data_IF_176413511578
#
_entry.id   IF_176413511578
#
_cell.length_a   1.000
_cell.length_b   1.000
_cell.length_c   1.000
_cell.angle_alpha   90.00
_cell.angle_beta   90.00
_cell.angle_gamma   90.00
#
_symmetry.space_group_name_H-M   'P 1'
#
loop_
_entity.id
_entity.type
_entity.pdbx_description
1 polymer ?
#
# COMPACT_ATOMS: atom_id res chain seq x y z
N UNK A 1 14.78 1.80 -10.35
CA UNK A 1 13.55 2.27 -9.87
C UNK A 1 12.45 2.17 -11.33
N UNK A 2 11.69 0.83 -11.13
CA UNK A 2 11.16 0.49 -12.26
C UNK A 2 9.97 1.94 -12.14
N UNK A 3 9.41 1.74 -13.68
CA UNK A 3 8.26 3.29 -13.78
C UNK A 3 7.29 2.10 -14.49
N UNK A 4 5.76 2.27 -14.43
CA UNK A 4 5.41 1.46 -15.39
C UNK A 4 3.97 3.06 -15.60
N UNK A 5 3.82 3.55 -16.69
CA UNK A 5 2.69 4.58 -17.23
C UNK A 5 3.42 5.57 -16.43
N UNK A 6 4.24 5.91 -16.01
CA UNK A 6 4.81 6.78 -15.26
C UNK A 6 4.74 6.90 -13.68
N UNK A 7 4.08 5.50 -13.20
CA UNK A 7 4.09 5.33 -11.66
C UNK A 7 5.41 4.58 -10.85
N UNK A 8 5.77 4.87 -10.04
CA UNK A 8 7.18 4.59 -10.08
C UNK A 8 6.57 3.30 -8.66
N UNK A 9 7.46 2.44 -8.83
CA UNK A 9 7.37 1.13 -8.27
C UNK A 9 8.69 0.81 -7.75
N UNK A 10 9.17 1.22 -6.57
CA UNK A 10 10.49 0.73 -5.98
C UNK A 10 10.58 -0.89 -5.73
N UNK A 11 11.89 -1.17 -6.37
CA UNK A 11 12.78 -2.71 -6.71
C UNK A 11 12.27 -3.06 -5.25
N UNK A 12 12.71 -2.62 -4.28
CA UNK A 12 13.12 -3.36 -2.92
C UNK A 12 12.26 -3.38 -2.19
N UNK A 13 10.89 -3.55 -2.56
CA UNK A 13 9.87 -3.59 -1.94
C UNK A 13 9.42 -5.25 -2.38
N UNK A 14 7.77 -5.28 -1.73
CA UNK A 14 7.02 -6.06 -2.07
C UNK A 14 5.36 -5.33 -2.30
N UNK A 15 4.96 -6.53 -3.33
CA UNK A 15 3.41 -5.60 -3.92
C UNK A 15 2.21 -6.55 -3.79
N UNK A 16 1.13 -6.20 -3.25
CA UNK A 16 -0.19 -6.56 -3.43
C UNK A 16 -0.66 -5.79 -4.85
N UNK A 17 -0.21 -6.42 -5.89
CA UNK A 17 -0.72 -5.74 -7.24
C UNK A 17 -2.45 -5.62 -7.29
N UNK A 18 -3.32 -6.36 -6.65
CA UNK A 18 -4.38 -6.42 -7.14
C UNK A 18 -5.11 -5.45 -6.22
N UNK A 19 -4.74 -5.17 -4.77
CA UNK A 19 -5.13 -4.15 -3.87
C UNK A 19 -3.96 -2.85 -3.79
N UNK A 20 -3.29 -2.82 -4.64
CA UNK A 20 -2.75 -1.50 -4.92
C UNK A 20 -1.52 -0.88 -3.53
N UNK A 21 -1.31 -2.27 -2.55
CA UNK A 21 -0.55 -1.89 -1.57
C UNK A 21 1.10 -2.40 -1.51
N UNK A 22 1.64 -1.78 -1.48
CA UNK A 22 3.68 -2.44 -1.20
C UNK A 22 3.45 -2.28 0.12
N UNK A 23 4.38 -3.33 0.53
CA UNK A 23 4.76 -4.00 1.79
C UNK A 23 6.72 -3.76 2.22
N UNK A 24 6.84 -3.34 3.29
CA UNK A 24 8.56 -3.23 2.94
C UNK A 24 9.14 -3.96 4.35
N UNK A 25 10.00 -5.18 4.54
CA UNK A 25 9.73 -5.98 5.69
C UNK A 25 10.73 -5.18 6.53
N UNK A 26 10.93 -4.55 8.02
CA UNK A 26 11.88 -4.41 9.01
C UNK A 26 12.65 -4.87 9.62
N UNK A 27 13.73 -4.71 10.24
CA UNK A 27 14.84 -5.43 10.94
C UNK A 27 14.53 -6.40 12.42
N UNK A 28 13.13 -6.20 12.87
CA UNK A 28 12.89 -6.20 13.76
C UNK A 28 11.02 -7.34 13.80
N UNK A 29 11.53 -7.38 12.74
CA UNK A 29 10.25 -8.68 12.16
C UNK A 29 8.89 -8.00 11.89
N UNK A 30 8.52 -6.61 11.95
CA UNK A 30 7.76 -5.92 11.60
C UNK A 30 7.57 -5.72 9.81
N UNK A 31 6.51 -5.54 9.74
CA UNK A 31 6.74 -5.19 7.88
C UNK A 31 5.27 -4.04 7.72
N UNK A 32 6.00 -2.87 7.29
CA UNK A 32 5.74 -1.05 7.05
C UNK A 32 4.77 -1.67 5.98
N UNK A 33 3.70 -0.78 5.42
CA UNK A 33 2.71 -1.02 4.40
C UNK A 33 2.22 0.79 3.89
N UNK A 34 1.35 0.55 3.03
CA UNK A 34 1.05 1.92 2.26
C UNK A 34 0.29 1.50 0.95
N UNK A 35 -0.04 2.40 0.33
CA UNK A 35 -0.25 2.40 -0.86
C UNK A 35 0.69 2.86 -1.51
N UNK A 36 0.30 1.94 -3.07
CA UNK A 36 1.42 2.31 -3.92
C UNK A 36 0.93 3.77 -4.94
N UNK A 37 1.81 4.03 -5.34
CA UNK A 37 1.45 5.43 -6.36
C UNK A 37 0.53 4.86 -7.55
N UNK A 38 0.43 3.85 -8.02
CA UNK A 38 -0.78 3.47 -8.81
C UNK A 38 -2.23 4.18 -7.92
N UNK A 39 -2.25 3.06 -6.61
CA UNK A 39 -3.39 3.63 -6.10
C UNK A 39 -3.75 5.17 -5.58
N UNK A 40 -2.55 5.81 -5.02
CA UNK A 40 -2.54 7.13 -4.89
C UNK A 40 -3.03 8.04 -6.28
N UNK A 41 -2.43 7.85 -7.59
CA UNK A 41 -2.83 8.32 -8.77
C UNK A 41 -4.21 7.90 -9.20
N UNK A 42 -4.97 6.75 -8.97
CA UNK A 42 -6.20 6.42 -9.00
C UNK A 42 -7.22 7.06 -8.27
N UNK A 43 -6.54 7.16 -6.97
CA UNK A 43 -7.88 7.85 -5.86
C UNK A 43 -7.87 9.69 -5.83
N UNK A 44 -6.98 9.93 -6.59
CA UNK A 44 -6.69 11.67 -6.21
C UNK A 44 -6.35 11.95 -4.72
N UNK A 45 -5.88 13.38 -4.47
CA UNK A 45 -5.70 13.47 -3.13
C UNK A 45 -6.32 12.89 -1.82
N UNK A 46 -5.91 12.45 -1.30
CA UNK A 46 -6.05 12.00 0.12
C UNK A 46 -6.93 13.22 0.99
N UNK A 47 -7.87 13.18 1.37
CA UNK A 47 -8.68 13.94 2.75
C UNK A 47 -8.81 13.96 3.81
N UNK A 48 -8.99 12.22 4.07
CA UNK A 48 -8.60 11.38 5.63
C UNK A 48 -7.98 10.11 5.28
N UNK A 49 -7.67 9.55 6.71
CA UNK A 49 -7.27 8.15 6.37
C UNK A 49 -7.42 8.23 8.43
N UNK A 50 -7.71 6.92 8.07
CA UNK A 50 -8.50 6.26 9.37
C UNK A 50 -7.94 4.76 9.65
N UNK A 51 -7.12 4.39 10.32
CA UNK A 51 -6.38 2.96 10.66
C UNK A 51 -6.42 2.47 11.91
N UNK A 52 -6.76 1.06 11.51
CA UNK A 52 -6.77 0.49 12.93
C UNK A 52 -6.21 0.56 13.62
N UNK A 53 -6.42 0.77 15.10
CA UNK A 53 -5.51 1.13 15.99
C UNK A 53 -4.38 -0.11 16.52
N UNK A 54 -3.34 0.16 16.86
CA UNK A 54 -2.39 -0.71 17.45
C UNK A 54 -3.08 -1.31 18.63
N UNK A 55 -2.39 -2.94 18.39
CA UNK A 55 -2.58 -3.84 19.34
C UNK A 55 -4.15 -4.97 18.06
N UNK A 56 -4.79 -3.99 17.03
CA UNK A 56 -5.82 -5.15 16.54
C UNK A 56 -5.32 -5.84 15.42
N UNK A 57 -5.81 -6.83 15.79
CA UNK A 57 -5.39 -8.05 14.56
C UNK A 57 -6.70 -7.73 13.66
N UNK A 58 -5.60 -8.22 11.91
CA UNK A 58 -6.32 -8.39 10.88
C UNK A 58 -6.35 -9.42 10.03
N UNK A 59 -7.27 -9.80 9.50
CA UNK A 59 -7.02 -11.42 8.99
C UNK A 59 -6.86 -10.32 7.54
N UNK A 60 -6.54 -11.60 6.34
CA UNK A 60 -5.96 -11.43 5.30
C UNK A 60 -7.33 -11.66 4.32
N UNK A 61 -7.41 -10.52 3.83
CA UNK A 61 -8.43 -9.64 2.51
C UNK A 61 -8.93 -8.16 4.00
N UNK A 62 -9.22 -8.25 4.68
CA UNK A 62 -10.13 -7.47 5.38
C UNK A 62 -8.98 -6.11 5.59
N UNK A 63 -9.96 -4.71 6.09
CA UNK A 63 -8.96 -3.61 5.71
C UNK A 63 -8.50 -3.65 6.90
N UNK A 64 -6.81 -3.16 7.11
CA UNK A 64 -6.32 -2.18 7.93
C UNK A 64 -6.39 -1.04 8.05
N UNK A 65 -6.86 -0.13 6.81
CA UNK A 65 -7.49 1.16 7.12
C UNK A 65 -8.06 1.35 6.30
N UNK A 66 -8.55 2.97 5.90
CA UNK A 66 -9.63 3.23 5.23
C UNK A 66 -9.01 4.66 5.01
N UNK A 67 -9.29 5.21 3.11
CA UNK A 67 -8.57 6.17 3.22
C UNK A 67 -9.81 6.51 1.96
N UNK A 68 -9.56 8.03 2.12
CA UNK A 68 -10.91 8.94 1.72
C UNK A 68 -9.93 10.08 0.64
N UNK A 69 -10.64 9.98 -0.77
CA UNK A 69 -10.38 11.41 -0.60
C UNK A 69 -11.56 12.19 -1.33
N UNK A 70 -11.46 13.18 -2.32
CA UNK A 70 -12.50 13.92 -3.03
C UNK A 70 -13.55 13.16 -3.30
N UNK A 71 -13.37 11.97 -4.16
CA UNK A 71 -14.05 11.12 -5.26
C UNK A 71 -14.18 9.92 -4.96
N UNK A 72 -13.81 9.49 -3.75
CA UNK A 72 -13.90 8.25 -3.37
C UNK A 72 -13.45 7.97 -2.28
N UNK A 73 -14.06 6.55 -1.63
CA UNK A 73 -13.79 6.01 -0.17
C UNK A 73 -13.04 4.77 -0.13
N UNK A 74 -12.44 4.07 0.17
CA UNK A 74 -12.55 2.66 -0.27
C UNK A 74 -11.43 2.17 1.13
N UNK A 75 -10.95 1.00 1.27
CA UNK A 75 -10.41 0.38 2.57
C UNK A 75 -8.86 -0.19 1.93
N UNK A 76 -8.13 0.07 2.42
CA UNK A 76 -6.60 -0.64 2.55
C UNK A 76 -6.53 -2.25 3.13
N UNK A 77 -6.48 -2.93 2.11
CA UNK A 77 -6.81 -4.63 2.41
C UNK A 77 -5.97 -5.25 2.49
N UNK A 78 -5.29 -5.97 3.89
CA UNK A 78 -4.06 -6.69 3.89
C UNK A 78 -3.90 -7.99 3.35
N UNK A 79 -2.85 -8.17 2.63
CA UNK A 79 -2.89 -9.78 2.02
C UNK A 79 -2.90 -10.62 2.85
N UNK A 80 -2.73 -10.68 4.25
CA UNK A 80 -2.17 -11.75 5.00
C UNK A 80 -2.54 -11.16 6.77
N UNK A 81 -2.38 -12.41 7.67
CA UNK A 81 -3.08 -11.93 8.87
C UNK A 81 -1.95 -11.40 9.42
N UNK A 82 -2.55 -10.87 10.08
CA UNK A 82 -1.32 -9.72 11.23
C UNK A 82 -2.14 -8.83 12.14
N UNK A 83 -1.22 -8.52 13.04
CA UNK A 83 -1.59 -7.22 14.17
C UNK A 83 -1.03 -5.96 14.05
N UNK A 84 -1.46 -4.94 13.96
CA UNK A 84 -1.58 -3.52 13.42
C UNK A 84 -0.56 -3.22 15.07
N UNK A 85 0.84 -2.55 15.00
CA UNK A 85 1.74 -2.60 15.75
C UNK A 85 1.92 -1.23 15.95
N UNK A 86 1.33 -0.54 14.85
CA UNK A 86 2.08 1.27 14.85
C UNK A 86 1.36 1.81 13.38
N UNK A 87 0.69 3.24 13.95
CA UNK A 87 -0.19 3.77 12.98
C UNK A 87 0.92 4.95 12.75
N UNK A 88 0.60 5.54 11.65
CA UNK A 88 1.17 6.37 10.80
C UNK A 88 0.69 8.04 11.37
N UNK A 89 0.99 8.41 12.31
CA UNK A 89 0.65 9.93 12.77
C UNK A 89 0.40 11.15 12.18
N UNK A 90 1.70 11.10 11.33
CA UNK A 90 1.58 12.10 10.30
C UNK A 90 0.57 11.66 9.20
N UNK A 91 0.21 10.87 8.41
CA UNK A 91 -0.54 11.04 7.11
C UNK A 91 -1.73 10.62 8.00
N UNK A 92 -2.61 10.56 9.43
CA UNK A 92 -3.40 11.12 10.00
C UNK A 92 -3.70 12.06 9.93
N UNK A 93 -2.66 13.09 10.09
CA UNK A 93 -2.87 14.71 10.41
C UNK A 93 -2.71 15.01 9.21
N UNK A 94 -2.20 14.79 7.82
CA UNK A 94 -1.88 15.15 6.65
C UNK A 94 -2.10 14.28 5.67
N UNK A 95 -3.49 13.40 5.11
CA UNK A 95 -3.57 12.38 4.43
C UNK A 95 -2.78 12.59 2.80
N UNK A 96 -2.64 13.80 2.16
CA UNK A 96 -2.07 13.98 1.10
C UNK A 96 -0.50 13.33 1.36
N UNK A 97 0.09 13.20 2.49
CA UNK A 97 1.59 12.43 2.44
C UNK A 97 1.39 11.34 1.54
N UNK A 98 0.17 10.49 1.21
CA UNK A 98 0.27 9.49 0.90
C UNK A 98 0.33 9.71 -0.87
N UNK A 99 0.20 10.91 -1.29
CA UNK A 99 -0.13 11.16 -2.83
C UNK A 99 1.37 11.90 -3.03
N UNK A 100 1.91 12.67 -2.25
CA UNK A 100 3.63 13.34 -2.23
C UNK A 100 4.32 12.16 -2.09
N UNK A 101 4.07 11.31 -1.40
CA UNK A 101 5.66 10.52 -0.87
C UNK A 101 4.75 9.20 -0.24
N UNK A 102 4.10 8.30 -1.24
CA UNK A 102 3.52 7.19 -0.89
C UNK A 102 4.92 6.24 0.02
N UNK A 103 6.10 6.20 -0.64
CA UNK A 103 7.02 4.83 0.15
C UNK A 103 7.47 5.56 1.15
N UNK A 104 7.50 7.15 1.52
CA UNK A 104 8.06 7.32 2.36
C UNK A 104 7.32 8.00 3.38
N UNK A 105 7.41 8.90 3.54
CA UNK A 105 5.90 9.43 4.79
C UNK A 105 4.58 8.73 4.93
N UNK A 106 4.31 8.59 3.70
CA UNK A 106 2.79 8.66 3.34
C UNK A 106 2.80 6.95 3.64
N UNK A 107 3.67 6.36 4.80
CA UNK A 107 3.24 5.08 5.01
C UNK A 107 1.93 5.30 6.03
N UNK A 108 1.73 3.70 6.01
CA UNK A 108 -0.15 3.87 6.66
C UNK A 108 0.04 3.09 8.05
N UNK A 109 0.61 1.76 8.03
CA UNK A 109 0.91 1.18 9.64
C UNK A 109 2.26 0.41 9.18
N UNK A 110 2.50 0.08 10.29
CA UNK A 110 3.43 -1.15 10.37
C UNK A 110 2.32 -2.87 11.07
N UNK A 111 3.17 -3.57 10.74
CA UNK A 111 2.18 -4.66 11.20
C UNK A 111 3.22 -5.59 11.78
N UNK A 112 2.35 -7.03 12.55
CA UNK A 112 3.49 -7.74 12.81
C UNK A 112 2.61 -9.50 11.99
N UNK A 113 3.06 -9.65 11.19
CA UNK A 113 2.26 -10.81 10.72
C UNK A 113 2.80 -11.99 10.93
N UNK A 114 1.53 -12.91 11.28
CA UNK A 114 1.44 -14.09 11.79
C UNK A 114 2.33 -14.88 11.46
N UNK A 115 2.85 -15.32 10.05
CA UNK A 115 3.42 -15.95 9.11
C UNK A 115 3.79 -15.43 8.00
N UNK A 116 5.14 -14.60 8.00
CA UNK A 116 5.72 -13.83 6.90
C UNK A 116 6.44 -14.61 5.81
N UNK A 117 7.03 -16.03 6.26
CA UNK A 117 7.13 -17.12 5.15
C UNK A 117 6.69 -16.90 3.85
N UNK A 118 4.99 -17.60 4.89
CA UNK A 118 3.77 -17.76 3.94
C UNK A 118 3.24 -16.71 3.27
N UNK A 119 3.39 -15.38 3.95
CA UNK A 119 2.66 -13.96 3.38
C UNK A 119 3.80 -13.73 2.22
N UNK A 120 4.66 -13.62 2.74
CA UNK A 120 5.94 -13.38 1.34
C UNK A 120 5.30 -14.03 -0.16
N UNK A 121 5.79 -15.19 -0.20
CA UNK A 121 5.02 -15.91 -1.22
C UNK A 121 3.97 -16.02 -1.85
N UNK A 122 2.73 -14.91 -1.43
CA UNK A 122 1.95 -14.29 -2.18
C UNK A 122 1.79 -13.20 -2.83
N UNK A 123 3.21 -12.04 -2.36
CA UNK A 123 3.68 -11.06 -2.64
C UNK A 123 3.72 -11.10 -4.22
N UNK A 124 4.39 -10.23 -4.94
CA UNK A 124 5.21 -9.88 -6.13
C UNK A 124 6.25 -9.25 -5.70
N UNK A 125 7.76 -9.54 -6.07
CA UNK A 125 8.73 -8.46 -5.59
C UNK A 125 8.78 -7.59 -6.75
N UNK A 126 9.40 -6.49 -6.39
CA UNK A 126 9.46 -5.16 -6.79
C UNK A 126 10.29 -5.32 -8.02
N UNK A 127 11.57 -6.03 -8.51
CA UNK A 127 11.66 -6.50 -9.42
C UNK A 127 11.43 -7.31 -10.62
N UNK A 128 9.56 -7.77 -10.30
CA UNK A 128 9.33 -8.85 -11.02
C UNK A 128 7.67 -7.75 -11.28
N UNK A 129 7.27 -6.42 -10.64
CA UNK A 129 6.14 -6.37 -10.78
C UNK A 129 5.56 -5.07 -11.99
N UNK A 130 6.59 -4.74 -12.73
CA UNK A 130 6.57 -4.07 -14.17
C UNK A 130 5.35 -4.80 -15.03
N UNK A 131 5.53 -6.08 -15.16
CA UNK A 131 4.21 -6.84 -16.47
C UNK A 131 2.99 -6.90 -15.53
N UNK A 132 2.98 -7.54 -14.62
CA UNK A 132 1.20 -7.61 -13.37
C UNK A 132 0.59 -6.21 -13.38
N UNK A 133 1.61 -5.07 -13.23
CA UNK A 133 0.79 -3.89 -13.10
C UNK A 133 0.55 -2.99 -14.67
N UNK A 134 1.48 -3.40 -15.38
CA UNK A 134 1.38 -2.58 -17.04
C UNK A 134 -0.78 -3.61 -17.29
N UNK A 135 -0.24 -4.91 -16.87
CA UNK A 135 -1.55 -5.41 -17.06
C UNK A 135 -3.13 -5.15 -16.45
N UNK A 136 -2.46 -4.57 -14.94
CA UNK A 136 -3.79 -4.19 -14.20
C UNK A 136 -4.38 -3.17 -14.69
N UNK A 137 -3.39 -2.17 -15.26
CA UNK A 137 -3.24 -0.92 -15.79
C UNK A 137 -4.26 -1.14 -17.06
N UNK A 138 -4.17 -1.98 -17.77
CA UNK A 138 -4.63 -2.25 -18.73
C UNK A 138 -5.98 -2.68 -18.76
N UNK A 139 -5.98 -3.47 -17.74
CA UNK A 139 -7.42 -3.62 -17.43
C UNK A 139 -8.51 -3.24 -16.71
N UNK A 140 -7.71 -2.13 -16.33
CA UNK A 140 -8.95 -0.92 -15.35
C UNK A 140 -8.64 0.56 -16.08
N UNK A 141 -8.36 0.08 -17.32
CA UNK A 141 -8.13 1.33 -18.62
C UNK A 141 -7.89 2.68 -17.33
N UNK A 142 -6.71 2.55 -17.08
CA UNK A 142 -6.02 3.60 -16.24
C UNK A 142 -4.94 4.26 -16.95
N UNK A 143 -4.62 5.23 -17.62
CA UNK A 143 -3.72 6.07 -18.45
C UNK A 143 -2.41 6.15 -17.58
N UNK A 144 -2.40 6.56 -16.39
CA UNK A 144 -1.05 5.88 -15.92
C UNK A 144 -1.16 7.01 -14.54
N UNK A 145 0.03 7.40 -14.14
CA UNK A 145 0.57 8.30 -13.10
C UNK A 145 0.79 9.91 -14.21
N UNK A 146 0.54 10.87 -13.68
CA UNK A 146 0.73 12.36 -14.36
C UNK A 146 2.17 12.12 -14.61
N UNK A 147 2.57 13.02 -15.41
CA UNK A 147 4.30 12.94 -15.79
C UNK A 147 4.40 14.60 -15.03
#
# INVERSE_FOLDING_TARGET
MPTVRGCSLPDELLYDVENNIWYRPNDDGTVTLGMTAVAAAMAGQLVAFTAKKAGRKVQEGKSCATVESGKWVGPAKIAFDAEVVEVNDALTATPKLANSDPYGQGWMVKVKPADWAAAKGRLTPGSAVAGPYEAKMAADAFAGCAA
#
